data_IF_631066143366
#
_entry.id   IF_631066143366
#
_cell.length_a   1.000
_cell.length_b   1.000
_cell.length_c   1.000
_cell.angle_alpha   90.00
_cell.angle_beta   90.00
_cell.angle_gamma   90.00
#
_symmetry.space_group_name_H-M   'P 1'
#
loop_
_entity.id
_entity.type
_entity.pdbx_description
1 polymer ?
#
# COMPACT_ATOMS: atom_id res chain seq x y z
N UNK A 1 -19.02 -46.01 41.55
CA UNK A 1 -19.35 -44.56 41.25
C UNK A 1 -18.47 -44.41 40.35
N UNK A 2 -18.51 -43.51 39.39
CA UNK A 2 -17.28 -42.58 39.45
C UNK A 2 -17.32 -41.42 39.53
N UNK A 3 -15.93 -41.06 39.97
CA UNK A 3 -15.27 -39.83 40.72
C UNK A 3 -15.86 -38.44 40.00
N UNK A 4 -16.08 -37.31 40.39
CA UNK A 4 -16.66 -36.43 39.34
C UNK A 4 -15.24 -35.31 39.35
N UNK A 5 -14.54 -35.51 38.52
CA UNK A 5 -13.53 -34.31 38.12
C UNK A 5 -14.34 -32.89 38.42
N UNK A 6 -13.90 -31.94 39.03
CA UNK A 6 -14.43 -30.82 39.13
C UNK A 6 -13.64 -29.83 38.42
N UNK A 7 -13.86 -28.84 37.32
CA UNK A 7 -13.28 -28.31 36.50
C UNK A 7 -13.15 -27.07 37.50
N UNK A 8 -11.99 -26.01 37.37
CA UNK A 8 -11.37 -24.77 38.24
C UNK A 8 -12.08 -23.86 37.41
N UNK A 9 -12.20 -22.42 38.09
CA UNK A 9 -13.26 -21.59 37.56
C UNK A 9 -12.39 -20.63 36.51
N UNK A 10 -12.54 -19.92 35.57
CA UNK A 10 -11.56 -18.79 34.69
C UNK A 10 -10.91 -18.00 35.47
N UNK A 11 -9.66 -18.16 35.01
CA UNK A 11 -8.96 -16.99 35.56
C UNK A 11 -9.52 -15.40 35.08
N UNK A 12 -9.63 -14.71 35.93
CA UNK A 12 -10.25 -13.07 35.80
C UNK A 12 -8.93 -12.40 34.67
N UNK A 13 -9.72 -12.10 33.64
CA UNK A 13 -9.05 -10.87 33.21
C UNK A 13 -8.91 -9.70 33.35
N UNK A 14 -7.14 -9.79 33.51
CA UNK A 14 -6.36 -8.34 33.72
C UNK A 14 -7.29 -7.42 32.68
N UNK A 15 -7.73 -6.37 33.04
CA UNK A 15 -8.34 -5.23 32.42
C UNK A 15 -6.81 -4.20 31.81
N UNK A 16 -6.68 -4.24 30.43
CA UNK A 16 -5.74 -3.60 30.21
C UNK A 16 -5.86 -2.40 29.88
N UNK A 17 -4.59 -1.43 30.04
CA UNK A 17 -4.85 -0.26 30.78
C UNK A 17 -4.33 -0.02 29.08
N UNK A 18 -5.37 1.21 29.18
CA UNK A 18 -5.37 1.86 28.16
C UNK A 18 -4.08 2.87 27.55
N UNK A 19 -3.66 2.84 25.80
CA UNK A 19 -2.06 3.19 25.41
C UNK A 19 -1.39 4.47 26.13
N UNK A 20 -0.65 4.84 26.00
CA UNK A 20 0.34 5.89 26.57
C UNK A 20 -0.76 7.40 25.62
N UNK A 21 -0.67 8.59 26.56
CA UNK A 21 -1.23 9.54 26.00
C UNK A 21 -0.33 10.53 25.46
N UNK A 22 1.00 9.87 24.84
CA UNK A 22 1.67 11.02 24.22
C UNK A 22 1.57 10.40 22.55
N UNK A 23 0.89 9.32 22.38
CA UNK A 23 0.14 8.77 21.35
C UNK A 23 -1.13 9.37 20.22
N UNK A 24 -1.83 10.12 21.42
CA UNK A 24 -3.33 10.35 21.38
C UNK A 24 -3.29 11.56 20.93
N UNK A 25 -4.19 12.77 19.66
CA UNK A 25 -4.47 13.95 19.28
C UNK A 25 -5.01 14.65 20.47
N UNK A 26 -5.07 16.12 20.34
CA UNK A 26 -5.39 16.84 21.39
C UNK A 26 -6.60 16.98 20.81
N UNK A 27 -7.42 17.97 21.86
CA UNK A 27 -8.79 18.28 21.38
C UNK A 27 -8.55 19.23 20.30
N UNK A 28 -9.59 19.05 19.34
CA UNK A 28 -9.36 20.05 18.16
C UNK A 28 -9.01 19.63 17.05
N UNK A 29 -7.61 18.90 17.33
CA UNK A 29 -6.50 17.93 16.42
C UNK A 29 -6.89 16.58 15.89
N UNK A 30 -6.60 16.63 14.11
CA UNK A 30 -6.99 16.05 13.50
C UNK A 30 -6.46 14.42 14.34
N UNK A 31 -7.43 13.12 14.19
CA UNK A 31 -7.18 12.26 15.13
C UNK A 31 -7.77 11.20 14.68
N UNK A 32 -7.59 11.08 12.39
CA UNK A 32 -7.72 10.25 12.18
C UNK A 32 -6.83 9.19 11.63
N UNK A 33 -5.78 9.64 11.97
CA UNK A 33 -4.60 8.10 11.74
C UNK A 33 -4.57 7.76 13.79
N UNK A 34 -4.62 8.78 14.50
CA UNK A 34 -4.60 8.15 16.00
C UNK A 34 -5.48 7.72 16.53
N UNK A 35 -6.60 7.45 15.97
CA UNK A 35 -7.61 7.39 16.19
C UNK A 35 -8.43 7.11 18.02
N UNK A 36 -7.61 7.83 18.41
CA UNK A 36 -7.65 8.41 19.80
C UNK A 36 -7.58 10.11 20.58
N UNK A 37 -7.83 10.07 21.44
CA UNK A 37 -7.75 11.56 21.98
C UNK A 37 -7.46 11.40 23.06
N UNK A 38 -6.76 12.50 23.80
CA UNK A 38 -5.63 12.89 24.75
C UNK A 38 -6.65 13.09 26.84
N UNK A 39 -7.85 14.22 26.15
CA UNK A 39 -8.12 14.73 26.79
C UNK A 39 -9.52 13.60 26.98
N UNK A 40 -9.52 13.78 28.42
CA UNK A 40 -10.71 12.96 29.15
C UNK A 40 -12.13 13.00 28.90
N UNK A 41 -12.97 12.25 28.37
CA UNK A 41 -14.53 12.56 27.83
C UNK A 41 -14.24 13.19 26.38
N UNK A 42 -13.10 12.91 25.34
CA UNK A 42 -13.13 13.35 24.35
C UNK A 42 -12.92 12.04 23.36
N UNK A 43 -13.82 12.09 22.45
CA UNK A 43 -13.58 11.13 21.32
C UNK A 43 -13.25 11.52 19.74
N UNK A 44 -12.44 10.92 19.37
CA UNK A 44 -12.19 11.05 17.86
C UNK A 44 -13.55 10.70 17.11
N UNK A 45 -14.27 11.95 16.86
CA UNK A 45 -15.21 11.71 15.38
C UNK A 45 -14.85 12.82 14.10
N UNK A 46 -14.99 11.65 13.22
CA UNK A 46 -15.07 11.38 11.95
C UNK A 46 -15.81 12.81 11.38
N UNK A 47 -15.18 13.80 10.89
CA UNK A 47 -16.01 15.59 10.03
C UNK A 47 -16.34 13.95 8.18
N UNK A 48 -15.33 13.91 7.55
CA UNK A 48 -15.13 13.25 6.31
C UNK A 48 -14.12 11.85 6.62
N UNK A 49 -14.35 11.45 4.99
CA UNK A 49 -13.16 10.43 5.12
C UNK A 49 -11.47 10.85 5.08
N UNK A 50 -11.65 12.29 5.01
CA UNK A 50 -10.19 12.62 5.13
C UNK A 50 -9.71 13.38 6.85
N UNK A 51 -10.79 13.55 7.08
CA UNK A 51 -10.33 14.56 8.56
C UNK A 51 -11.55 13.71 9.96
N UNK A 52 -10.46 14.14 10.81
CA UNK A 52 -11.40 13.63 12.03
C UNK A 52 -10.89 15.07 13.06
N UNK A 53 -11.86 15.09 14.30
CA UNK A 53 -11.36 15.76 15.55
C UNK A 53 -11.62 15.11 16.69
N UNK A 54 -11.11 15.67 17.39
CA UNK A 54 -10.97 15.37 18.91
C UNK A 54 -11.96 15.95 19.19
N UNK A 55 -13.39 15.50 19.81
CA UNK A 55 -14.16 16.57 20.02
C UNK A 55 -14.83 15.97 21.26
N UNK A 56 -15.66 16.84 22.39
CA UNK A 56 -16.68 15.89 23.42
C UNK A 56 -17.52 15.52 22.97
N UNK A 57 -18.59 16.55 22.09
CA UNK A 57 -19.72 16.30 21.33
C UNK A 57 -19.97 16.59 19.57
N UNK A 58 -20.30 15.69 18.83
CA UNK A 58 -20.57 15.70 17.49
C UNK A 58 -21.84 15.89 17.01
N UNK A 59 -21.77 17.07 15.87
CA UNK A 59 -23.48 16.86 15.51
C UNK A 59 -23.48 16.47 13.35
N UNK A 60 -24.30 15.63 13.26
CA UNK A 60 -24.47 15.41 11.89
C UNK A 60 -25.02 16.26 10.76
N UNK A 61 -23.86 16.50 9.76
CA UNK A 61 -23.72 17.70 8.62
C UNK A 61 -22.86 18.32 8.70
N UNK A 62 -23.38 19.43 7.68
CA UNK A 62 -22.03 20.81 7.62
C UNK A 62 -22.12 21.79 8.61
N UNK A 63 -21.51 22.06 9.41
CA UNK A 63 -21.28 23.04 10.28
C UNK A 63 -20.86 24.45 9.80
N UNK A 64 -21.31 25.52 9.75
CA UNK A 64 -21.49 26.84 9.54
C UNK A 64 -20.33 27.39 10.53
N UNK A 65 -19.79 26.99 11.76
CA UNK A 65 -18.65 27.04 12.50
C UNK A 65 -17.20 26.91 12.16
N UNK A 66 -17.52 26.09 11.10
CA UNK A 66 -16.36 25.59 10.15
C UNK A 66 -15.46 26.45 9.45
N UNK A 67 -14.36 26.96 9.10
CA UNK A 67 -13.61 27.59 8.68
C UNK A 67 -14.60 27.34 7.10
N UNK A 68 -14.72 28.43 6.53
CA UNK A 68 -15.19 28.26 4.86
C UNK A 68 -14.91 27.46 4.03
N UNK A 69 -13.74 27.17 3.82
CA UNK A 69 -12.85 26.51 2.93
C UNK A 69 -12.90 25.26 3.65
N UNK A 70 -13.14 24.71 4.78
CA UNK A 70 -13.45 23.93 5.55
C UNK A 70 -14.68 22.78 5.59
N UNK A 71 -15.60 23.57 5.20
CA UNK A 71 -17.12 23.30 5.26
C UNK A 71 -17.25 21.80 4.88
N UNK A 72 -17.37 20.95 5.19
CA UNK A 72 -18.20 19.44 4.74
C UNK A 72 -18.81 18.76 5.90
N UNK A 73 -19.85 17.82 5.11
CA UNK A 73 -20.37 17.24 6.75
C UNK A 73 -19.56 16.61 7.35
N UNK A 74 -19.99 16.81 8.64
CA UNK A 74 -19.56 14.86 9.47
C UNK A 74 -20.44 14.36 9.41
N UNK A 75 -20.13 13.17 9.53
CA UNK A 75 -20.47 11.66 9.77
C UNK A 75 -20.54 11.88 11.15
N UNK A 76 -19.92 12.11 12.22
CA UNK A 76 -19.81 11.55 13.53
C UNK A 76 -19.54 10.11 14.02
N UNK A 77 -18.96 9.87 13.07
CA UNK A 77 -18.68 8.20 13.23
C UNK A 77 -17.56 8.56 14.09
N UNK A 78 -17.73 7.71 15.26
CA UNK A 78 -16.91 7.88 16.66
C UNK A 78 -15.37 6.50 15.89
N UNK A 79 -14.19 6.96 15.19
CA UNK A 79 -13.36 6.28 15.09
C UNK A 79 -12.26 5.95 16.27
N UNK A 80 -11.90 4.62 16.54
CA UNK A 80 -11.16 3.91 17.60
C UNK A 80 -9.88 3.58 17.10
N UNK A 81 -9.14 3.29 17.74
CA UNK A 81 -7.98 2.72 17.13
C UNK A 81 -7.94 1.21 16.21
N UNK A 82 -9.01 0.71 16.34
CA UNK A 82 -9.36 -0.47 15.99
C UNK A 82 -9.53 0.14 14.80
N UNK A 83 -10.03 1.16 14.58
CA UNK A 83 -10.78 1.79 12.56
C UNK A 83 -9.58 2.62 12.32
N UNK A 84 -8.25 2.61 12.73
CA UNK A 84 -7.33 3.10 12.30
C UNK A 84 -7.09 1.96 10.59
N UNK A 85 -7.09 3.29 9.60
CA UNK A 85 -6.73 2.72 8.19
C UNK A 85 -5.16 2.21 8.70
N UNK A 86 -4.95 0.61 8.46
CA UNK A 86 -3.56 0.19 8.96
C UNK A 86 -4.22 -0.74 10.39
N UNK A 87 -5.07 -0.47 11.16
CA UNK A 87 -5.03 -1.65 12.54
C UNK A 87 -5.62 -2.65 12.16
N UNK A 88 -5.44 -3.22 10.91
CA UNK A 88 -6.06 -5.10 10.51
C UNK A 88 -5.22 -6.09 10.41
N UNK A 89 -4.32 -5.86 11.86
CA UNK A 89 -3.53 -7.02 12.37
C UNK A 89 -3.92 -8.54 12.30
N UNK A 90 -5.42 -8.46 12.30
CA UNK A 90 -5.87 -9.50 12.24
C UNK A 90 -6.97 -10.08 11.17
N UNK A 91 -7.10 -8.89 9.88
CA UNK A 91 -7.63 -8.46 9.02
C UNK A 91 -6.85 -9.85 7.36
N UNK A 92 -7.33 -10.32 7.33
CA UNK A 92 -6.22 -11.67 6.14
C UNK A 92 -6.43 -11.20 4.99
N UNK A 93 -6.35 -10.89 3.90
CA UNK A 93 -4.15 -11.65 3.86
C UNK A 93 -3.73 -9.98 4.22
N UNK A 94 -2.92 -10.25 5.37
CA UNK A 94 -1.89 -9.11 5.58
C UNK A 94 -0.57 -8.31 4.29
N UNK A 95 -0.86 -7.10 4.28
CA UNK A 95 -0.08 -6.69 3.03
C UNK A 95 1.25 -5.48 3.62
N UNK A 96 2.26 -5.96 3.13
CA UNK A 96 3.45 -4.99 3.63
C UNK A 96 3.63 -4.31 2.06
N UNK A 97 3.52 -2.79 1.97
CA UNK A 97 3.27 -2.18 0.75
C UNK A 97 4.39 -0.95 0.88
N UNK A 98 5.75 -1.07 -0.50
CA UNK A 98 6.16 -0.22 -0.57
C UNK A 98 5.97 1.20 -1.80
N UNK A 99 6.16 2.39 -1.76
CA UNK A 99 6.76 3.04 -2.68
C UNK A 99 8.01 3.16 -2.73
N UNK A 100 8.86 3.61 -3.68
CA UNK A 100 9.92 4.15 -4.23
C UNK A 100 9.84 5.68 -5.24
N UNK A 101 10.34 7.08 -4.60
CA UNK A 101 10.13 7.69 -4.77
C UNK A 101 11.41 8.80 -5.18
N UNK A 102 11.52 9.64 -5.91
CA UNK A 102 12.48 10.33 -5.82
C UNK A 102 12.28 11.67 -5.35
N UNK A 103 13.05 12.82 -4.16
CA UNK A 103 12.52 13.84 -3.28
C UNK A 103 12.23 15.15 -3.39
N UNK A 104 13.16 15.13 -4.90
CA UNK A 104 12.82 15.98 -5.26
C UNK A 104 12.30 16.41 -6.35
N UNK A 105 11.20 15.82 -6.94
CA UNK A 105 9.69 15.32 -7.88
C UNK A 105 8.44 15.19 -7.19
N UNK A 106 7.40 15.30 -8.26
CA UNK A 106 5.93 15.44 -7.53
C UNK A 106 5.88 14.19 -7.28
N UNK A 107 6.48 13.40 -6.96
CA UNK A 107 6.26 12.14 -6.11
C UNK A 107 5.71 12.01 -4.67
N UNK A 108 6.68 12.78 -3.74
CA UNK A 108 6.50 13.42 -2.91
C UNK A 108 5.33 14.02 -2.48
N UNK A 109 5.15 14.75 -3.28
CA UNK A 109 3.74 15.60 -3.31
C UNK A 109 2.20 14.50 -3.14
N UNK A 110 2.34 13.53 -4.28
CA UNK A 110 1.40 12.30 -4.27
C UNK A 110 1.73 11.68 -3.17
N UNK A 111 2.72 11.38 -2.61
CA UNK A 111 2.91 10.46 -0.99
C UNK A 111 2.21 10.85 -0.11
N UNK A 112 2.43 12.43 0.39
CA UNK A 112 2.04 13.18 1.07
C UNK A 112 0.32 13.47 1.34
N UNK A 113 -0.16 13.49 -0.26
CA UNK A 113 -1.70 13.31 -0.34
C UNK A 113 -2.72 12.33 0.11
N UNK A 114 -1.57 10.94 -0.26
CA UNK A 114 -1.93 9.40 0.30
C UNK A 114 -2.05 9.42 1.67
N UNK A 115 -1.30 9.62 2.78
CA UNK A 115 -0.66 9.89 3.40
C UNK A 115 -1.72 10.69 4.73
N UNK A 116 -2.02 12.10 4.07
CA UNK A 116 -3.09 12.59 4.74
C UNK A 116 -4.39 11.72 4.62
N UNK A 117 -4.62 10.84 4.05
CA UNK A 117 -6.15 10.19 3.92
C UNK A 117 -5.91 8.87 4.48
N UNK A 118 -4.94 8.13 4.77
CA UNK A 118 -4.62 6.58 4.75
C UNK A 118 -4.73 5.74 3.72
N UNK A 119 -4.48 6.97 2.71
CA UNK A 119 -4.89 5.95 1.23
C UNK A 119 -3.45 5.24 0.23
N UNK A 120 -3.91 4.55 -0.34
CA UNK A 120 -2.48 4.37 -1.15
C UNK A 120 -1.66 3.25 -0.18
N UNK A 121 -0.43 2.89 0.09
CA UNK A 121 0.59 2.48 0.55
C UNK A 121 0.33 2.42 2.30
N UNK A 122 -0.44 3.59 2.60
CA UNK A 122 -0.79 3.97 3.97
C UNK A 122 -1.99 3.09 4.21
N UNK A 123 -3.30 2.44 3.34
CA UNK A 123 -4.03 1.32 4.00
C UNK A 123 -2.98 0.22 3.85
N UNK A 124 -2.50 -0.14 3.87
CA UNK A 124 -1.49 -1.36 3.82
C UNK A 124 -0.83 -1.68 5.76
N UNK A 125 -0.76 -2.87 6.45
CA UNK A 125 -0.74 -3.20 7.19
C UNK A 125 0.63 -2.88 7.76
N UNK A 126 1.46 -3.19 6.98
CA UNK A 126 2.83 -2.26 7.17
C UNK A 126 3.42 -1.45 5.66
N UNK A 127 4.11 -0.77 6.09
CA UNK A 127 4.65 0.02 4.70
C UNK A 127 5.94 0.80 4.77
N UNK A 128 6.43 1.10 3.89
CA UNK A 128 8.09 1.81 3.57
C UNK A 128 8.03 2.55 2.62
N UNK A 129 8.41 3.67 2.36
CA UNK A 129 8.77 4.54 1.43
C UNK A 129 10.26 4.38 1.33
N UNK A 130 10.63 4.14 0.07
CA UNK A 130 11.99 4.52 -0.41
C UNK A 130 12.52 5.49 -0.98
N UNK A 131 13.74 6.55 -0.25
CA UNK A 131 14.07 7.94 -1.16
C UNK A 131 15.32 7.91 -1.82
N UNK A 132 15.88 8.58 -1.79
CA UNK A 132 17.12 9.28 -2.20
C UNK A 132 17.49 10.71 -1.40
N UNK A 133 16.97 10.65 -0.62
CA UNK A 133 17.07 11.30 0.68
C UNK A 133 15.92 11.62 1.23
N UNK A 134 16.09 12.07 2.97
CA UNK A 134 15.12 12.10 4.20
C UNK A 134 13.94 13.10 3.58
N UNK A 135 13.26 12.56 3.91
CA UNK A 135 11.14 13.23 3.68
C UNK A 135 10.45 13.18 5.20
N UNK A 136 9.71 14.09 5.12
CA UNK A 136 8.82 14.63 6.06
C UNK A 136 7.81 13.68 6.57
N UNK A 137 7.35 12.30 5.55
CA UNK A 137 6.41 11.27 5.84
C UNK A 137 7.85 10.30 6.47
N UNK A 138 6.53 9.36 7.79
CA UNK A 138 6.45 8.52 8.88
C UNK A 138 7.37 7.28 7.79
N UNK A 139 8.25 6.37 8.36
CA UNK A 139 8.74 4.95 7.42
C UNK A 139 9.59 5.29 6.44
N UNK A 140 10.43 6.33 6.14
CA UNK A 140 11.17 6.76 4.84
C UNK A 140 12.38 5.96 5.11
N UNK A 141 12.70 5.46 4.70
CA UNK A 141 14.02 4.61 4.57
C UNK A 141 14.99 5.69 3.34
N UNK A 142 15.90 5.69 3.23
CA UNK A 142 17.40 6.45 2.26
C UNK A 142 18.07 5.63 1.59
N UNK A 143 17.68 5.40 0.59
CA UNK A 143 18.46 4.73 -0.46
C UNK A 143 19.30 5.19 -1.56
N UNK A 144 20.59 5.54 -1.28
CA UNK A 144 21.19 6.38 -2.16
C UNK A 144 21.03 6.28 -3.93
N UNK A 145 20.47 4.88 -4.49
CA UNK A 145 20.51 4.21 -5.87
C UNK A 145 19.12 4.71 -5.97
N UNK A 146 18.42 5.29 -5.15
CA UNK A 146 16.94 6.06 -5.81
C UNK A 146 17.58 6.77 -6.43
N UNK A 147 17.80 7.69 -7.50
CA UNK A 147 17.95 8.95 -8.33
C UNK A 147 17.09 9.18 -9.32
N UNK A 148 17.44 10.34 -9.40
CA UNK A 148 16.46 10.77 -10.77
C UNK A 148 17.49 9.99 -11.75
N UNK A 149 16.74 10.12 -13.41
CA UNK A 149 16.62 9.35 -14.13
C UNK A 149 17.57 9.64 -14.78
N UNK A 150 18.77 9.74 -15.46
CA UNK A 150 19.46 10.79 -16.16
C UNK A 150 19.27 10.08 -17.48
N UNK A 151 19.07 10.65 -18.58
CA UNK A 151 19.02 10.06 -19.62
C UNK A 151 20.03 9.07 -20.16
N UNK A 152 20.20 7.95 -21.08
CA UNK A 152 21.06 7.43 -21.16
C UNK A 152 21.17 7.51 -23.05
N UNK A 153 21.94 7.87 -23.57
CA UNK A 153 22.15 8.02 -25.04
C UNK A 153 22.09 6.54 -25.71
N UNK A 154 21.34 6.04 -26.40
CA UNK A 154 20.97 4.79 -27.17
C UNK A 154 19.94 3.76 -25.98
N UNK A 155 19.45 4.84 -25.01
CA UNK A 155 18.15 4.13 -24.19
C UNK A 155 17.03 4.10 -25.04
N UNK A 156 15.95 3.00 -25.64
CA UNK A 156 15.18 2.93 -25.90
C UNK A 156 13.76 4.00 -25.67
N UNK A 157 13.72 4.77 -24.56
CA UNK A 157 13.42 5.53 -24.20
C UNK A 157 14.40 6.25 -23.35
N UNK A 158 14.46 7.85 -23.02
CA UNK A 158 15.36 8.44 -21.94
C UNK A 158 15.02 8.32 -20.33
N UNK A 159 13.63 7.35 -20.10
CA UNK A 159 13.03 7.16 -18.89
C UNK A 159 13.14 6.05 -18.51
N UNK A 160 13.84 5.15 -18.97
CA UNK A 160 13.79 3.63 -18.46
C UNK A 160 15.27 2.88 -17.96
N UNK A 161 16.28 4.00 -17.59
CA UNK A 161 17.04 3.32 -16.36
C UNK A 161 17.12 3.50 -15.12
N UNK A 162 16.04 2.98 -14.46
CA UNK A 162 16.02 3.25 -12.85
C UNK A 162 16.05 1.73 -12.56
N UNK A 163 15.86 0.56 -13.01
CA UNK A 163 15.98 -0.61 -13.13
C UNK A 163 17.05 -1.03 -11.32
N UNK A 164 18.30 -0.23 -11.51
CA UNK A 164 19.08 -0.66 -9.96
C UNK A 164 18.49 0.26 -8.99
N UNK A 165 17.50 1.38 -9.00
CA UNK A 165 16.64 1.72 -7.57
C UNK A 165 15.83 0.33 -7.49
N UNK A 166 15.28 0.25 -8.12
CA UNK A 166 14.50 -1.04 -7.59
C UNK A 166 14.79 -2.46 -6.90
N UNK A 167 15.92 -2.80 -7.60
CA UNK A 167 16.72 -3.84 -7.61
C UNK A 167 17.18 -4.03 -6.31
N UNK A 168 17.89 -2.67 -5.93
CA UNK A 168 17.95 -1.72 -4.86
C UNK A 168 17.22 -2.41 -3.76
N UNK A 169 15.80 -1.58 -3.81
CA UNK A 169 14.91 -1.27 -3.24
C UNK A 169 14.39 -2.74 -2.80
N UNK A 170 14.55 -4.14 -3.31
CA UNK A 170 14.22 -5.75 -3.46
C UNK A 170 14.63 -6.23 -2.33
N UNK A 171 16.44 -5.27 -2.48
CA UNK A 171 17.09 -6.29 -2.02
C UNK A 171 17.41 -5.58 -0.54
N UNK A 172 16.73 -4.39 -0.29
CA UNK A 172 16.84 -3.68 1.12
C UNK A 172 15.76 -5.02 1.91
N UNK A 173 14.56 -5.14 1.65
CA UNK A 173 13.28 -5.44 1.31
C UNK A 173 13.40 -6.91 1.89
N UNK A 174 14.28 -7.29 1.03
CA UNK A 174 14.82 -9.12 1.53
C UNK A 174 15.66 -9.40 3.07
N UNK A 175 16.79 -8.44 2.42
CA UNK A 175 17.79 -8.25 3.77
C UNK A 175 17.07 -7.98 4.99
N UNK A 176 16.73 -7.02 5.26
CA UNK A 176 16.11 -6.72 6.55
C UNK A 176 14.61 -7.94 6.78
N UNK A 177 14.40 -8.17 5.85
CA UNK A 177 13.33 -9.52 6.65
C UNK A 177 12.15 -7.93 6.50
N UNK A 178 11.48 -7.34 5.73
CA UNK A 178 10.80 -6.39 6.32
C UNK A 178 9.20 -6.69 6.06
N UNK A 179 8.83 -7.37 5.19
CA UNK A 179 8.07 -8.33 4.77
C UNK A 179 7.63 -9.53 6.09
N UNK A 180 8.18 -9.85 6.50
CA UNK A 180 8.41 -10.90 7.42
C UNK A 180 6.59 -10.38 8.33
N UNK A 181 5.54 -11.49 8.59
CA UNK A 181 4.72 -11.32 9.10
C UNK A 181 3.49 -11.56 7.90
N UNK A 182 3.86 -10.33 6.78
CA UNK A 182 2.58 -10.52 6.39
C UNK A 182 2.45 -11.11 4.61
N UNK A 183 1.16 -11.72 4.41
CA UNK A 183 0.98 -12.54 3.05
C UNK A 183 1.28 -11.98 1.80
N UNK A 184 1.49 -10.71 1.37
CA UNK A 184 1.81 -10.37 -0.03
C UNK A 184 2.31 -9.00 0.47
N UNK A 185 3.22 -8.65 -0.52
CA UNK A 185 4.32 -7.72 -1.00
C UNK A 185 3.64 -7.06 -1.75
N UNK A 186 3.63 -5.39 -1.80
CA UNK A 186 3.14 -5.17 -2.67
C UNK A 186 3.97 -3.47 -3.10
N UNK A 187 4.25 -3.52 -4.00
CA UNK A 187 4.93 -2.19 -4.46
C UNK A 187 3.54 -1.01 -5.29
N UNK A 188 3.77 -0.54 -4.86
CA UNK A 188 2.92 0.66 -5.68
C UNK A 188 3.46 2.21 -5.93
N UNK A 189 3.50 2.29 -7.31
CA UNK A 189 4.03 3.87 -7.98
C UNK A 189 2.98 5.09 -7.01
N UNK A 190 4.09 6.15 -6.62
CA UNK A 190 3.29 7.02 -5.89
C UNK A 190 1.71 7.78 -7.36
N UNK A 191 1.74 7.57 -8.37
CA UNK A 191 1.31 8.45 -9.18
C UNK A 191 -0.17 7.54 -9.17
N UNK A 192 -0.08 6.52 -8.71
CA UNK A 192 -1.09 4.45 -8.50
C UNK A 192 -1.85 4.96 -7.57
N UNK A 193 -3.35 5.22 -7.74
CA UNK A 193 -4.37 5.26 -6.83
C UNK A 193 -4.42 3.52 -6.27
N UNK A 194 -4.37 3.48 -5.13
CA UNK A 194 -4.06 2.13 -4.59
C UNK A 194 -4.90 1.74 -3.92
N UNK A 195 -6.04 0.91 -3.69
CA UNK A 195 -6.71 0.74 -2.51
C UNK A 195 -6.61 -0.33 -1.61
N UNK A 196 -6.28 -0.26 -0.72
CA UNK A 196 -5.74 -1.57 0.22
C UNK A 196 -6.62 -2.54 0.43
N UNK A 197 -7.91 -1.99 0.75
CA UNK A 197 -8.97 -2.92 1.50
C UNK A 197 -9.61 -4.17 0.35
N UNK A 198 -10.09 -3.37 -1.13
CA UNK A 198 -9.97 -4.09 -2.13
C UNK A 198 -8.93 -5.18 -2.20
N UNK A 199 -7.73 -4.94 -2.46
CA UNK A 199 -6.38 -5.55 -2.74
C UNK A 199 -6.88 -6.80 -1.45
N UNK A 200 -6.99 -6.80 -0.32
CA UNK A 200 -7.37 -7.74 0.81
C UNK A 200 -8.40 -8.68 -0.05
N UNK A 201 -9.64 -8.25 -0.20
CA UNK A 201 -11.11 -8.68 -0.69
C UNK A 201 -10.52 -9.73 -1.36
N UNK A 202 -9.80 -9.14 -2.68
CA UNK A 202 -9.56 -9.67 -4.16
C UNK A 202 -8.92 -11.13 -4.23
N UNK A 203 -7.51 -10.76 -3.18
CA UNK A 203 -6.69 -11.92 -2.92
C UNK A 203 -7.06 -12.75 -2.01
N UNK A 204 -8.37 -12.92 -1.22
CA UNK A 204 -8.79 -13.69 -0.54
C UNK A 204 -9.58 -14.81 -1.28
N UNK A 205 -10.06 -14.38 -2.46
CA UNK A 205 -10.14 -15.61 -3.27
C UNK A 205 -9.04 -16.94 -3.57
N UNK A 206 -9.82 -18.25 -3.59
CA UNK A 206 -8.94 -19.49 -3.74
C UNK A 206 -7.84 -19.41 -4.91
N UNK A 207 -8.39 -18.44 -5.99
CA UNK A 207 -7.75 -18.66 -7.11
C UNK A 207 -6.14 -17.91 -7.31
N UNK A 208 -5.99 -17.14 -5.99
CA UNK A 208 -5.04 -16.43 -5.56
C UNK A 208 -3.89 -17.45 -4.42
N UNK A 209 -5.13 -17.97 -3.36
CA UNK A 209 -4.29 -18.57 -1.90
C UNK A 209 -4.10 -19.73 -2.24
N UNK A 210 -4.25 -20.32 -3.43
CA UNK A 210 -3.92 -21.77 -3.84
C UNK A 210 -2.24 -21.31 -4.33
N UNK A 211 -2.00 -20.70 -5.55
CA UNK A 211 -1.03 -20.32 -5.92
C UNK A 211 0.35 -19.66 -4.53
N UNK A 212 -0.10 -18.58 -4.24
CA UNK A 212 0.36 -18.03 -3.00
C UNK A 212 0.93 -18.80 -2.11
N UNK A 213 0.29 -19.93 -1.63
CA UNK A 213 0.60 -21.14 -0.99
C UNK A 213 1.88 -22.15 -1.23
N UNK A 214 1.50 -21.76 -2.64
CA UNK A 214 2.78 -22.69 -3.17
C UNK A 214 4.22 -22.41 -2.66
N UNK A 215 5.38 -23.95 -2.48
CA UNK A 215 6.69 -23.60 -2.22
C UNK A 215 7.24 -22.04 -3.07
N UNK A 216 7.30 -21.78 -3.79
CA UNK A 216 7.46 -20.89 -5.21
C UNK A 216 6.69 -19.38 -4.74
N UNK A 217 5.80 -19.80 -4.20
CA UNK A 217 4.45 -18.54 -4.30
C UNK A 217 4.05 -18.38 -5.56
N UNK A 218 3.29 -17.17 -5.71
CA UNK A 218 2.77 -16.09 -7.32
C UNK A 218 3.33 -14.80 -7.12
N UNK A 219 2.88 -14.42 -8.09
CA UNK A 219 2.56 -13.14 -8.64
C UNK A 219 1.85 -12.88 -9.60
N UNK A 220 0.92 -11.59 -9.65
CA UNK A 220 0.33 -11.61 -10.20
C UNK A 220 0.69 -11.08 -11.55
N UNK A 221 0.17 -10.99 -12.80
CA UNK A 221 -0.49 -10.12 -14.39
C UNK A 221 -1.19 -9.53 -14.69
N UNK A 222 -1.07 -8.41 -14.52
CA UNK A 222 -1.97 -7.44 -14.57
C UNK A 222 -1.94 -6.49 -16.08
N UNK A 223 -1.13 -6.73 -17.36
CA UNK A 223 -1.67 -6.12 -18.59
C UNK A 223 -1.20 -7.59 -19.45
N UNK A 224 -2.57 -7.82 -20.02
CA UNK A 224 -2.60 -8.95 -21.30
C UNK A 224 -1.72 -8.50 -22.54
N UNK A 225 -1.28 -7.32 -22.53
CA UNK A 225 -1.03 -6.94 -24.39
C UNK A 225 -0.18 -5.85 -24.22
N UNK A 226 1.14 -6.46 -23.30
CA UNK A 226 1.91 -5.43 -22.77
C UNK A 226 3.37 -6.04 -23.78
N UNK A 227 4.12 -4.49 -23.98
CA UNK A 227 5.16 -4.92 -25.29
C UNK A 227 6.30 -5.98 -24.70
N UNK A 228 6.82 -6.32 -25.55
CA UNK A 228 8.26 -7.56 -25.43
C UNK A 228 7.52 -8.81 -24.32
N UNK A 229 6.96 -9.09 -24.43
CA UNK A 229 5.99 -10.06 -23.20
C UNK A 229 5.61 -9.44 -21.68
N UNK A 230 5.93 -8.06 -21.49
CA UNK A 230 5.83 -7.46 -20.36
C UNK A 230 4.26 -7.90 -19.92
N UNK A 231 4.19 -8.62 -18.77
CA UNK A 231 2.64 -8.41 -18.38
C UNK A 231 2.38 -8.81 -17.04
N UNK A 232 3.66 -8.00 -16.24
CA UNK A 232 3.43 -7.25 -14.79
C UNK A 232 3.80 -5.56 -14.91
N UNK A 233 3.03 -4.68 -14.88
CA UNK A 233 3.34 -3.28 -15.11
C UNK A 233 3.55 -2.93 -13.71
N UNK A 234 4.74 -2.01 -13.88
CA UNK A 234 5.51 -1.35 -12.64
C UNK A 234 4.26 -0.58 -11.72
N UNK A 235 3.36 -0.41 -12.27
CA UNK A 235 2.12 0.63 -11.07
C UNK A 235 1.89 0.09 -10.23
N UNK A 236 1.54 -1.22 -10.36
CA UNK A 236 1.55 -1.99 -8.69
C UNK A 236 1.99 -3.32 -9.49
N UNK A 237 2.88 -4.05 -8.42
CA UNK A 237 3.40 -5.56 -8.29
C UNK A 237 3.00 -6.65 -7.43
N UNK A 238 2.63 -7.18 -7.63
CA UNK A 238 2.02 -7.81 -6.10
C UNK A 238 2.51 -9.31 -6.23
N UNK A 239 3.28 -9.74 -4.73
CA UNK A 239 3.90 -10.45 -5.02
C UNK A 239 3.97 -11.46 -3.68
N UNK A 240 3.35 -12.79 -3.47
CA UNK A 240 3.42 -13.19 -2.17
C UNK A 240 4.12 -13.63 -1.62
N UNK A 241 4.49 -13.67 0.02
CA UNK A 241 5.33 -14.06 0.82
C UNK A 241 6.18 -14.89 0.20
N UNK A 242 5.97 -16.10 -0.17
CA UNK A 242 6.79 -17.77 -0.81
C UNK A 242 7.60 -16.59 -1.82
N UNK A 243 6.75 -16.12 -3.08
CA UNK A 243 7.42 -15.43 -3.99
C UNK A 243 8.71 -14.58 -3.86
N UNK A 244 8.66 -13.54 -2.83
CA UNK A 244 9.73 -12.96 -2.27
C UNK A 244 10.80 -13.89 -1.90
N UNK A 245 10.67 -15.13 -1.15
CA UNK A 245 11.25 -15.52 0.01
C UNK A 245 12.08 -16.69 -1.27
N UNK A 246 11.30 -17.03 -2.52
CA UNK A 246 12.13 -17.92 -3.72
C UNK A 246 12.71 -17.17 -4.49
N UNK A 247 12.80 -15.73 -4.61
CA UNK A 247 13.64 -14.01 -5.20
C UNK A 247 14.72 -14.37 -4.20
N UNK A 248 14.62 -14.33 -3.06
CA UNK A 248 15.73 -13.82 -2.08
C UNK A 248 16.58 -15.33 -2.08
N UNK A 249 16.18 -16.61 -1.84
CA UNK A 249 17.01 -17.63 -2.30
C UNK A 249 17.61 -17.89 -3.70
N UNK A 250 17.24 -17.05 -4.68
CA UNK A 250 17.53 -17.45 -6.62
C UNK A 250 18.56 -16.36 -6.72
N UNK A 251 18.59 -15.09 -6.25
CA UNK A 251 19.32 -13.34 -5.82
C UNK A 251 20.18 -13.31 -6.86
N UNK A 252 21.33 -14.42 -6.44
CA UNK A 252 22.42 -14.27 -7.38
C UNK A 252 22.10 -14.44 -9.04
N UNK A 253 20.89 -15.37 -9.54
CA UNK A 253 20.52 -16.05 -10.16
C UNK A 253 19.72 -14.78 -11.18
N UNK A 254 19.18 -14.44 -10.50
CA UNK A 254 18.33 -12.77 -10.50
C UNK A 254 19.26 -11.79 -11.44
N UNK A 255 20.62 -11.86 -10.52
CA UNK A 255 21.19 -10.62 -10.99
C UNK A 255 22.31 -10.90 -11.85
N UNK A 256 22.85 -12.17 -12.04
CA UNK A 256 23.73 -12.93 -13.23
C UNK A 256 22.87 -13.36 -14.40
N UNK A 257 21.78 -13.78 -14.58
CA UNK A 257 21.20 -14.38 -15.55
C UNK A 257 20.04 -13.59 -16.16
N UNK A 258 19.73 -12.19 -15.70
CA UNK A 258 18.60 -11.55 -16.10
C UNK A 258 19.52 -10.05 -16.86
N UNK A 259 19.98 -10.14 -17.54
CA UNK A 259 20.52 -8.70 -18.23
C UNK A 259 19.65 -7.09 -18.20
N UNK A 260 20.07 -6.50 -17.49
CA UNK A 260 19.19 -5.85 -16.84
C UNK A 260 19.52 -3.92 -17.06
N UNK A 261 20.56 -3.75 -17.82
CA UNK A 261 20.99 -2.61 -18.20
C UNK A 261 19.85 -1.97 -19.14
N UNK A 262 19.14 -2.70 -19.92
CA UNK A 262 18.05 -2.20 -20.81
C UNK A 262 16.47 -2.29 -20.31
N UNK A 263 16.43 -3.29 -19.33
CA UNK A 263 14.70 -3.36 -18.85
C UNK A 263 14.49 -2.01 -18.15
N UNK A 264 12.95 -1.73 -17.86
CA UNK A 264 12.46 -1.32 -16.86
C UNK A 264 12.44 -2.32 -15.79
N UNK A 265 12.16 -1.58 -14.07
CA UNK A 265 12.14 -2.66 -13.07
C UNK A 265 11.11 -3.52 -13.29
N UNK A 266 10.03 -3.27 -14.13
CA UNK A 266 9.04 -4.31 -14.00
C UNK A 266 9.17 -5.50 -14.90
N UNK A 267 9.75 -5.11 -15.75
CA UNK A 267 10.21 -5.99 -16.87
C UNK A 267 11.48 -6.84 -16.13
N UNK A 268 12.32 -6.53 -15.62
CA UNK A 268 13.38 -7.25 -14.38
C UNK A 268 13.33 -8.39 -14.02
N UNK A 269 11.90 -7.70 -12.78
CA UNK A 269 10.99 -8.32 -12.09
C UNK A 269 10.76 -9.31 -12.83
N UNK A 270 9.76 -9.18 -13.46
CA UNK A 270 8.91 -10.44 -14.13
C UNK A 270 9.51 -11.37 -14.39
N UNK A 271 10.87 -11.32 -15.15
CA UNK A 271 11.84 -12.24 -16.11
C UNK A 271 12.59 -13.03 -14.92
N UNK A 272 12.58 -12.60 -13.84
CA UNK A 272 13.43 -12.94 -12.29
C UNK A 272 12.44 -13.82 -12.01
N UNK A 273 11.50 -13.67 -11.74
CA UNK A 273 10.28 -14.51 -11.09
C UNK A 273 10.16 -15.49 -11.80
N UNK A 274 9.69 -15.48 -13.25
CA UNK A 274 9.56 -16.65 -14.44
C UNK A 274 10.58 -17.61 -14.39
N UNK A 275 12.10 -16.93 -14.52
CA UNK A 275 13.88 -17.73 -14.34
C UNK A 275 13.35 -18.62 -13.25
N UNK A 276 13.05 -18.04 -11.75
CA UNK A 276 12.87 -19.16 -10.56
C UNK A 276 11.40 -20.24 -10.92
N UNK A 277 10.90 -19.78 -11.60
CA UNK A 277 9.71 -20.59 -11.25
C UNK A 277 8.50 -20.11 -10.37
N UNK A 278 8.11 -18.79 -10.24
CA UNK A 278 7.49 -18.06 -9.00
C UNK A 278 6.23 -18.20 -10.08
N UNK A 279 5.38 -19.02 -9.60
CA UNK A 279 3.84 -19.07 -10.35
C UNK A 279 3.25 -17.43 -10.98
N UNK A 280 2.86 -17.59 -12.03
CA UNK A 280 2.49 -16.27 -12.50
C UNK A 280 0.91 -16.34 -12.33
N UNK A 281 -0.27 -16.13 -11.65
CA UNK A 281 -1.32 -15.82 -11.93
C UNK A 281 -1.87 -14.67 -12.77
N UNK A 282 -2.88 -14.40 -13.77
CA UNK A 282 -3.36 -13.84 -14.65
C UNK A 282 -4.75 -13.14 -13.63
N UNK A 283 -4.50 -11.58 -13.95
CA UNK A 283 -5.31 -10.89 -13.22
C UNK A 283 -5.56 -9.58 -14.04
N UNK A 284 -6.06 -9.79 -15.11
CA UNK A 284 -6.53 -8.76 -16.28
C UNK A 284 -7.76 -8.19 -16.05
N UNK A 285 -7.27 -6.75 -16.14
CA UNK A 285 -9.03 -6.53 -15.93
C UNK A 285 -9.37 -6.26 -14.28
N UNK A 286 -9.13 -6.68 -13.94
CA UNK A 286 -9.08 -6.11 -12.44
C UNK A 286 -8.11 -5.59 -11.03
N UNK A 287 -6.86 -5.94 -11.80
CA UNK A 287 -5.74 -5.39 -10.80
C UNK A 287 -5.83 -3.88 -10.79
N UNK A 288 -5.43 -3.29 -12.23
CA UNK A 288 -5.22 -2.21 -12.20
C UNK A 288 -5.97 -1.79 -13.58
N UNK A 289 -6.35 -0.57 -13.28
CA UNK A 289 -6.90 0.10 -14.43
C UNK A 289 -5.88 0.96 -14.97
N UNK A 290 -4.87 0.56 -15.61
CA UNK A 290 -3.76 1.21 -16.48
C UNK A 290 -3.50 1.36 -18.01
N UNK A 291 -3.75 2.89 -17.79
CA UNK A 291 -3.49 3.69 -19.11
C UNK A 291 -2.81 3.42 -20.22
N UNK A 292 -1.38 3.05 -19.43
CA UNK A 292 -0.38 2.84 -20.13
C UNK A 292 -0.24 1.16 -20.87
N UNK A 293 -1.31 0.50 -20.48
CA UNK A 293 -1.31 -1.07 -20.93
C UNK A 293 -2.76 -0.60 -22.32
N UNK A 294 -2.07 -1.61 -23.43
CA UNK A 294 -2.40 -1.49 -24.62
C UNK A 294 -3.98 -2.17 -24.69
N UNK A 295 -5.36 -1.26 -24.79
CA UNK A 295 -6.33 -2.57 -25.34
C UNK A 295 -7.17 -1.77 -23.51
N UNK A 296 -6.36 -1.72 -22.24
CA UNK A 296 -7.53 -0.68 -21.53
C UNK A 296 -7.82 0.61 -21.70
N UNK A 297 -8.86 0.87 -21.02
CA UNK A 297 -9.29 2.50 -21.10
C UNK A 297 -8.26 3.39 -20.49
N UNK A 298 -8.54 4.51 -21.17
CA UNK A 298 -7.49 5.78 -20.27
C UNK A 298 -7.35 5.84 -19.13
N UNK A 299 -8.17 5.18 -18.25
CA UNK A 299 -8.46 5.63 -16.86
C UNK A 299 -8.89 7.27 -16.21
N UNK A 300 -9.76 7.58 -17.45
CA UNK A 300 -9.94 8.91 -17.04
C UNK A 300 -10.81 9.11 -15.71
N UNK A 301 -11.73 8.20 -15.50
CA UNK A 301 -12.91 8.14 -14.29
C UNK A 301 -12.62 6.70 -13.57
N UNK A 302 -12.53 6.74 -12.56
CA UNK A 302 -12.06 5.73 -11.65
C UNK A 302 -13.17 5.11 -11.03
N UNK A 303 -13.58 4.44 -11.76
CA UNK A 303 -15.06 3.41 -11.81
C UNK A 303 -14.31 2.37 -10.96
N UNK A 304 -16.03 2.25 -10.01
CA UNK A 304 -15.56 1.18 -8.92
C UNK A 304 -15.85 -0.50 -9.48
N UNK A 305 -14.50 -1.30 -9.24
CA UNK A 305 -13.97 -2.47 -9.47
C UNK A 305 -13.18 -2.96 -9.77
N UNK A 306 -12.03 -1.69 -10.06
CA UNK A 306 -10.74 -2.41 -9.91
C UNK A 306 -9.48 -2.33 -8.34
N UNK A 307 -8.66 -2.33 -8.10
CA UNK A 307 -8.00 -2.32 -6.87
C UNK A 307 -7.20 -1.02 -7.01
N UNK A 308 -6.87 -1.09 -8.02
CA UNK A 308 -5.90 0.16 -8.22
C UNK A 308 -5.92 0.86 -9.79
N UNK A 309 -5.76 2.34 -10.13
CA UNK A 309 -5.66 3.06 -11.15
C UNK A 309 -4.97 4.36 -11.51
N UNK A 310 -4.12 3.79 -12.60
CA UNK A 310 -2.95 4.72 -12.77
C UNK A 310 -3.07 5.28 -14.67
N UNK A 311 -2.33 6.21 -14.38
CA UNK A 311 -1.76 7.20 -13.87
C UNK A 311 -2.70 8.22 -13.48
N UNK A 312 -2.03 8.68 -11.99
CA UNK A 312 -2.45 10.46 -11.34
C UNK A 312 -1.66 10.98 -10.98
N UNK A 313 -0.88 11.83 -12.17
CA UNK A 313 0.23 12.48 -11.40
C UNK A 313 0.18 13.58 -10.78
N UNK A 314 -0.76 14.39 -10.21
CA UNK A 314 -1.30 15.72 -9.58
C UNK A 314 -1.74 14.95 -8.04
N UNK A 315 -1.70 15.44 -7.22
CA UNK A 315 -2.48 14.86 -5.90
C UNK A 315 -3.91 15.33 -6.14
N UNK A 316 -4.75 16.45 -7.01
CA UNK A 316 -6.09 16.65 -6.83
C UNK A 316 -6.64 15.37 -8.15
N UNK A 317 -5.94 15.14 -8.74
CA UNK A 317 -6.24 14.04 -9.92
C UNK A 317 -6.23 12.45 -8.85
N UNK A 318 -5.24 12.65 -8.02
CA UNK A 318 -5.39 11.40 -7.53
C UNK A 318 -5.90 11.28 -6.36
N UNK A 319 -6.72 12.18 -5.26
CA UNK A 319 -7.73 12.60 -4.44
C UNK A 319 -8.82 12.33 -4.89
N UNK A 320 -9.19 13.10 -6.01
CA UNK A 320 -10.11 13.00 -6.86
C UNK A 320 -11.14 11.79 -7.03
N UNK A 321 -9.82 10.50 -7.92
CA UNK A 321 -9.72 9.53 -8.52
C UNK A 321 -10.25 8.47 -7.00
N UNK A 322 -9.28 8.39 -5.77
CA UNK A 322 -9.56 8.05 -4.72
C UNK A 322 -11.07 8.23 -4.49
N UNK A 323 -11.90 9.21 -4.40
CA UNK A 323 -13.43 9.41 -3.74
C UNK A 323 -13.89 8.36 -5.10
N UNK A 324 -13.77 8.70 -6.01
CA UNK A 324 -14.76 8.41 -7.43
C UNK A 324 -14.44 6.55 -7.07
N UNK A 325 -13.80 5.99 -6.81
CA UNK A 325 -13.22 4.38 -6.61
C UNK A 325 -13.79 4.63 -5.10
N UNK A 326 -13.48 5.12 -4.12
CA UNK A 326 -14.62 4.76 -3.00
C UNK A 326 -15.64 5.00 -3.06
N UNK A 327 -16.69 5.79 -3.87
CA UNK A 327 -18.69 5.68 -3.90
C UNK A 327 -18.74 4.86 -3.77
#
# INVERSE_FOLDING_TARGET
QPVRMQSAPPAAASGGQGPPSSECSAAGDDCILTGCCRDSGSKCFEKNPHRAACRTTCEVGVHTDDPPDERSPWTCRVLRREDRPGADADVRPQLFCFAVCVSSGSDLDLLRAQARIGGGIFGCSAHRIFSDAETNLPDTQVLPQVVAPQGVAGALTATWVNANAFIATWNEIMVQKMAEGHDWVVKVDPDCVFVAARLRHHLAAPRFLGPAASPLGAFLKNCAAGPRGLQLFGSIEVLSRNAVRAMEASWARCQSEVEHSLLGEDMWLQKSLELIGVQPVEDYGHLVDDGYCPGLPTGEVCSPGFVAFHPKKLPDQWLKCWDEANA
#
